data_IF_911204280527
#
_entry.id   IF_911204280527
#
_cell.length_a   1.000
_cell.length_b   1.000
_cell.length_c   1.000
_cell.angle_alpha   90.00
_cell.angle_beta   90.00
_cell.angle_gamma   90.00
#
_symmetry.space_group_name_H-M   'P 1'
#
loop_
_entity.id
_entity.type
_entity.pdbx_description
1 polymer ?
#
# COMPACT_ATOMS: atom_id res chain seq x y z
N UNK A 1 -24.00 22.45 5.90
CA UNK A 1 -23.99 22.01 4.79
C UNK A 1 -22.47 21.37 4.52
N UNK A 2 -22.66 20.02 5.16
CA UNK A 2 -21.44 18.93 5.04
C UNK A 2 -21.55 18.57 3.28
N UNK A 3 -20.70 19.09 2.72
CA UNK A 3 -20.01 18.56 1.69
C UNK A 3 -18.83 17.41 2.08
N UNK A 4 -19.70 15.94 2.05
CA UNK A 4 -18.73 14.95 2.03
C UNK A 4 -18.04 15.13 0.89
N UNK A 5 -16.71 15.27 0.63
CA UNK A 5 -15.89 15.41 -0.44
C UNK A 5 -15.86 14.07 -1.17
N UNK A 6 -16.47 14.18 -1.84
CA UNK A 6 -16.40 12.99 -2.97
C UNK A 6 -15.14 11.46 -3.00
N UNK A 7 -13.98 12.21 -2.93
CA UNK A 7 -12.67 11.78 -2.84
C UNK A 7 -12.62 10.18 -1.56
N UNK A 8 -13.12 11.19 -0.64
CA UNK A 8 -13.73 10.43 0.85
C UNK A 8 -14.70 8.80 0.33
N UNK A 9 -15.57 9.01 -0.65
CA UNK A 9 -16.71 7.86 -0.72
C UNK A 9 -15.57 6.63 -1.66
N UNK A 10 -15.04 7.18 -2.50
CA UNK A 10 -14.11 5.98 -3.26
C UNK A 10 -12.85 5.59 -2.38
N UNK A 11 -12.22 6.45 -1.25
CA UNK A 11 -11.08 5.58 -0.62
C UNK A 11 -12.05 4.32 0.64
N UNK A 12 -13.52 4.87 1.12
CA UNK A 12 -14.10 4.14 2.18
C UNK A 12 -14.60 2.86 1.02
N UNK A 13 -14.95 3.06 -0.11
CA UNK A 13 -15.01 1.62 -0.85
C UNK A 13 -13.78 0.78 -0.97
N UNK A 14 -12.85 1.54 -1.68
CA UNK A 14 -11.58 0.93 -1.83
C UNK A 14 -11.48 -0.08 -0.67
N UNK A 15 -11.06 0.71 0.49
CA UNK A 15 -10.83 0.17 2.05
C UNK A 15 -11.76 -1.23 1.91
N UNK A 16 -12.70 -1.02 2.16
CA UNK A 16 -13.95 -2.31 2.18
C UNK A 16 -14.04 -3.09 1.42
N UNK A 17 -13.92 -2.76 -0.05
CA UNK A 17 -13.64 -4.07 -1.05
C UNK A 17 -12.45 -4.73 -0.90
N UNK A 18 -11.21 -4.09 -0.62
CA UNK A 18 -9.74 -4.69 -0.36
C UNK A 18 -9.67 -5.61 1.14
N UNK A 19 -10.90 -5.10 1.79
CA UNK A 19 -10.40 -6.25 3.35
C UNK A 19 -10.64 -7.22 2.79
N UNK A 20 -10.33 -8.56 3.37
CA UNK A 20 -10.32 -10.08 3.62
C UNK A 20 -11.04 -9.72 4.53
N UNK A 21 -12.62 -10.11 4.94
CA UNK A 21 -13.15 -10.37 5.98
C UNK A 21 -12.90 -11.57 7.15
N UNK A 22 -12.16 -12.58 6.50
CA UNK A 22 -11.78 -13.98 7.19
C UNK A 22 -10.72 -13.57 7.53
N UNK A 23 -9.42 -12.19 7.62
CA UNK A 23 -7.82 -12.54 7.76
C UNK A 23 -8.50 -11.39 9.46
N UNK A 24 -9.15 -10.40 8.84
CA UNK A 24 -9.13 -8.90 9.87
C UNK A 24 -10.16 -8.00 9.96
N UNK A 25 -10.56 -8.23 11.23
CA UNK A 25 -12.36 -7.77 11.05
C UNK A 25 -11.61 -5.92 11.94
N UNK A 26 -12.37 -4.53 11.20
CA UNK A 26 -12.24 -3.67 11.60
C UNK A 26 -13.35 -2.94 12.17
N UNK A 27 -13.41 -1.89 13.10
CA UNK A 27 -14.79 -0.94 13.31
C UNK A 27 -15.11 -0.28 12.08
N UNK A 28 -16.26 -0.23 11.89
CA UNK A 28 -16.88 0.78 10.88
C UNK A 28 -16.38 2.28 10.59
N UNK A 29 -16.16 2.36 12.09
CA UNK A 29 -15.82 3.88 12.34
C UNK A 29 -14.16 3.80 12.09
N UNK A 30 -13.52 4.62 11.17
CA UNK A 30 -12.41 4.92 10.78
C UNK A 30 -12.37 6.57 10.19
N UNK A 31 -11.39 6.97 10.48
CA UNK A 31 -11.07 8.39 9.99
C UNK A 31 -10.03 8.69 9.18
N UNK A 32 -10.02 9.65 8.46
CA UNK A 32 -9.21 9.62 7.03
C UNK A 32 -8.99 11.28 6.94
N UNK A 33 -7.70 11.50 6.89
CA UNK A 33 -7.12 12.27 6.34
C UNK A 33 -6.35 12.56 5.27
N UNK A 34 -6.94 13.47 4.13
CA UNK A 34 -5.96 14.50 3.40
C UNK A 34 -4.49 14.60 3.77
N UNK A 35 -3.53 13.81 3.42
CA UNK A 35 -2.13 14.59 3.38
C UNK A 35 -1.31 14.87 2.74
N UNK A 36 -0.92 16.16 2.82
CA UNK A 36 0.03 16.98 1.44
C UNK A 36 1.46 17.40 2.50
N UNK A 37 2.35 17.04 1.82
CA UNK A 37 3.59 17.30 2.70
C UNK A 37 4.61 18.08 1.71
N UNK A 38 5.00 18.95 2.27
CA UNK A 38 6.29 19.78 1.61
C UNK A 38 7.25 19.24 1.37
N UNK A 39 7.65 19.54 -0.16
CA UNK A 39 8.40 19.25 -0.35
C UNK A 39 8.05 18.40 -1.79
N UNK A 40 7.11 17.37 -1.29
CA UNK A 40 6.83 15.93 -1.78
C UNK A 40 6.52 15.70 -3.17
N UNK A 41 5.66 17.05 -3.37
CA UNK A 41 5.15 17.49 -4.70
C UNK A 41 6.22 17.42 -5.86
N UNK A 42 6.99 18.31 -5.57
CA UNK A 42 8.35 18.87 -6.20
C UNK A 42 8.98 17.62 -6.58
N UNK A 43 9.04 16.68 -5.53
CA UNK A 43 9.91 15.63 -5.57
C UNK A 43 9.27 14.45 -6.49
N UNK A 44 8.00 14.47 -6.54
CA UNK A 44 7.15 13.94 -7.44
C UNK A 44 7.02 13.83 -8.72
N UNK A 45 7.10 15.09 -8.88
CA UNK A 45 7.22 15.80 -10.88
C UNK A 45 7.16 15.07 -11.44
N UNK A 46 8.73 14.34 -11.29
CA UNK A 46 9.17 13.79 -12.73
C UNK A 46 8.72 12.76 -13.13
N UNK A 47 7.74 11.54 -11.97
CA UNK A 47 7.02 11.02 -11.80
C UNK A 47 5.42 10.97 -12.57
N UNK A 48 5.68 11.98 -12.56
CA UNK A 48 3.87 12.82 -12.59
C UNK A 48 3.51 12.02 -14.17
N UNK A 49 3.93 12.28 -15.16
CA UNK A 49 4.13 11.65 -16.51
C UNK A 49 3.97 10.00 -16.87
N UNK A 50 4.82 9.47 -15.90
CA UNK A 50 5.13 8.13 -15.95
C UNK A 50 3.79 7.12 -15.91
N UNK A 51 3.93 6.43 -16.69
CA UNK A 51 2.40 5.74 -16.74
C UNK A 51 2.02 4.70 -15.37
N UNK A 52 1.24 3.59 -15.56
CA UNK A 52 0.67 3.27 -14.40
C UNK A 52 1.02 3.61 -12.95
N UNK A 53 0.50 4.80 -12.68
CA UNK A 53 0.51 4.94 -11.28
C UNK A 53 -1.17 5.04 -10.59
N UNK A 54 -0.99 4.04 -9.98
CA UNK A 54 -1.90 3.79 -8.87
C UNK A 54 -1.91 4.16 -7.48
N UNK A 55 -2.86 3.93 -6.85
CA UNK A 55 -3.23 4.38 -5.22
C UNK A 55 -2.97 3.31 -4.32
N UNK A 56 -1.97 2.85 -4.03
CA UNK A 56 -1.70 1.61 -2.86
C UNK A 56 -1.35 1.89 -1.51
N UNK A 57 -1.56 0.98 -0.74
CA UNK A 57 -1.86 0.68 0.53
C UNK A 57 -0.43 0.76 1.37
N UNK A 58 0.05 1.32 2.33
CA UNK A 58 1.11 0.68 3.35
C UNK A 58 1.12 1.52 4.57
N UNK A 59 1.05 0.39 4.84
CA UNK A 59 1.14 0.11 6.75
C UNK A 59 2.17 0.06 7.52
N UNK A 60 2.25 0.64 8.83
CA UNK A 60 3.59 0.74 9.32
C UNK A 60 3.25 0.39 11.19
N UNK A 61 4.47 0.40 12.00
CA UNK A 61 3.53 0.84 13.34
C UNK A 61 3.40 2.51 13.64
N UNK A 62 2.82 2.44 14.44
CA UNK A 62 2.37 4.06 14.71
C UNK A 62 3.59 4.49 15.59
N UNK A 63 4.23 4.37 15.81
CA UNK A 63 5.70 4.87 16.07
C UNK A 63 6.65 5.55 15.34
N UNK A 64 6.60 5.13 14.01
CA UNK A 64 7.03 5.26 12.25
C UNK A 64 6.46 6.29 11.78
N UNK A 65 5.30 7.05 12.26
CA UNK A 65 4.53 7.93 11.75
C UNK A 65 4.98 9.17 11.77
N UNK A 66 5.38 9.60 12.87
CA UNK A 66 6.26 10.31 13.37
C UNK A 66 7.61 11.07 12.22
N UNK A 67 8.27 9.73 11.94
CA UNK A 67 9.23 10.01 10.77
C UNK A 67 9.03 9.71 9.37
N UNK A 68 7.82 9.12 9.01
CA UNK A 68 6.87 9.11 7.75
C UNK A 68 6.36 10.41 7.31
N UNK A 69 5.56 10.98 8.34
CA UNK A 69 4.81 12.70 8.11
C UNK A 69 6.11 13.42 8.24
N UNK A 70 7.33 13.37 8.49
CA UNK A 70 7.90 14.92 8.33
C UNK A 70 9.13 14.26 7.11
N UNK A 71 9.59 13.05 7.48
CA UNK A 71 10.49 12.77 6.17
C UNK A 71 9.86 12.15 4.67
N UNK A 72 8.89 11.79 5.05
CA UNK A 72 8.41 10.77 3.69
C UNK A 72 8.26 9.31 4.17
N UNK A 73 8.64 8.68 3.21
CA UNK A 73 9.08 6.76 3.24
C UNK A 73 10.09 6.71 2.68
N UNK A 74 10.85 6.21 3.25
CA UNK A 74 12.41 6.25 2.83
C UNK A 74 12.85 4.33 3.05
N UNK A 75 13.69 4.68 1.64
CA UNK A 75 14.37 3.19 1.67
C UNK A 75 15.32 2.80 2.89
N UNK A 76 15.69 1.74 3.38
CA UNK A 76 16.44 1.28 3.95
C UNK A 76 17.47 1.57 3.66
N UNK A 77 18.75 2.10 4.44
CA UNK A 77 20.23 2.29 4.30
C UNK A 77 21.07 1.34 4.00
N UNK A 78 22.35 1.37 3.11
CA UNK A 78 22.70 0.10 2.52
C UNK A 78 23.21 -0.85 3.69
N UNK A 79 23.74 -0.46 4.77
CA UNK A 79 24.16 -1.11 5.72
C UNK A 79 23.07 -2.04 6.43
N UNK A 80 21.85 -1.86 6.46
CA UNK A 80 21.06 -2.59 7.16
C UNK A 80 21.19 -4.03 6.69
N UNK A 81 20.47 -5.03 7.60
CA UNK A 81 20.50 -6.14 6.78
C UNK A 81 19.28 -6.75 5.62
N UNK A 82 19.42 -7.04 4.67
CA UNK A 82 18.64 -7.27 3.81
C UNK A 82 17.31 -8.39 4.34
N UNK A 83 17.36 -8.55 5.59
CA UNK A 83 16.77 -9.76 6.44
C UNK A 83 15.22 -9.41 5.96
N UNK A 84 14.54 -10.27 5.49
CA UNK A 84 13.14 -9.60 6.05
C UNK A 84 12.56 -8.50 4.42
N UNK A 85 13.28 -8.66 3.58
CA UNK A 85 12.80 -8.02 2.49
C UNK A 85 12.81 -8.95 1.55
N UNK A 86 11.90 -9.34 0.73
CA UNK A 86 11.50 -10.36 -0.03
C UNK A 86 11.81 -9.89 -1.09
N UNK A 87 12.02 -8.61 -2.01
CA UNK A 87 12.41 -8.40 -2.92
C UNK A 87 13.50 -7.23 -2.98
N UNK A 88 14.17 -7.49 -2.39
CA UNK A 88 15.29 -6.26 -1.88
C UNK A 88 14.93 -4.68 -0.94
N UNK A 89 15.74 -3.66 -1.27
CA UNK A 89 15.61 -2.90 -0.07
C UNK A 89 14.90 -1.94 -1.23
N UNK A 90 13.20 -1.52 -0.87
CA UNK A 90 12.94 -0.61 -1.11
C UNK A 90 11.32 -0.13 -0.74
N UNK A 91 10.78 0.94 -1.19
CA UNK A 91 9.47 1.19 -0.47
C UNK A 91 8.61 0.23 -1.17
N UNK A 92 7.75 -0.33 -0.35
CA UNK A 92 6.74 -1.96 0.03
C UNK A 92 5.04 -1.11 -0.34
N UNK A 93 4.47 -1.64 -0.69
CA UNK A 93 3.28 -1.18 -1.20
C UNK A 93 2.02 -2.22 -1.67
N UNK A 94 0.75 -2.51 -0.80
CA UNK A 94 0.12 -3.29 -1.73
C UNK A 94 -1.13 -2.85 -2.17
N UNK A 95 -1.64 -3.68 -2.88
CA UNK A 95 -3.46 -3.52 -3.10
C UNK A 95 -4.55 -3.65 -2.34
N UNK A 96 -4.65 -4.28 -1.51
CA UNK A 96 -4.99 -5.17 -0.08
C UNK A 96 -4.65 -4.40 0.77
N UNK A 97 -5.80 -3.99 1.75
CA UNK A 97 -5.82 -2.82 2.94
C UNK A 97 -5.32 -4.23 3.74
N UNK A 98 -5.91 -5.47 3.69
CA UNK A 98 -5.74 -7.41 4.81
C UNK A 98 -4.31 -6.61 5.17
N UNK A 99 -3.58 -7.07 3.67
CA UNK A 99 -2.14 -7.11 3.85
C UNK A 99 -1.17 -6.09 4.47
N UNK A 100 -1.32 -4.70 3.88
CA UNK A 100 -0.75 -3.76 4.89
C UNK A 100 -1.29 -3.13 6.26
N UNK A 101 -1.85 -3.87 6.27
CA UNK A 101 -2.61 -3.80 7.89
C UNK A 101 -1.75 -4.38 8.79
N UNK A 102 -1.31 -5.70 8.56
CA UNK A 102 -0.46 -6.30 9.76
C UNK A 102 0.89 -5.88 9.59
N UNK A 103 1.12 -5.00 8.50
CA UNK A 103 2.22 -4.00 9.70
C UNK A 103 2.25 -3.17 10.29
N UNK A 104 0.58 -2.88 10.25
CA UNK A 104 0.72 -1.32 11.62
C UNK A 104 1.01 -2.22 13.30
N UNK A 105 1.08 -3.37 13.28
CA UNK A 105 1.33 -4.31 14.72
C UNK A 105 0.77 -3.76 15.75
N UNK A 106 -0.87 -3.65 15.36
CA UNK A 106 -1.65 -3.41 16.32
C UNK A 106 -2.01 -5.03 17.53
N UNK A 107 -2.89 -4.63 18.54
CA UNK A 107 -3.07 -5.82 19.30
C UNK A 107 -4.50 -5.67 19.97
N UNK A 108 -4.70 -6.53 21.18
CA UNK A 108 -5.64 -6.54 21.55
C UNK A 108 -6.13 -5.36 22.87
N UNK A 109 -4.67 -5.12 22.97
CA UNK A 109 -4.57 -3.92 24.59
C UNK A 109 -4.40 -2.80 23.25
N UNK A 110 -3.60 -2.50 22.20
CA UNK A 110 -3.70 -1.15 21.42
C UNK A 110 -4.15 -1.89 20.19
N UNK A 111 -5.80 -1.61 19.88
CA UNK A 111 -6.42 -2.26 18.62
C UNK A 111 -5.92 -1.26 17.61
N UNK A 112 -5.54 0.38 17.73
CA UNK A 112 -5.53 1.42 16.80
C UNK A 112 -4.33 1.53 15.85
N UNK A 113 -4.67 1.42 14.48
CA UNK A 113 -3.21 1.41 13.98
C UNK A 113 -3.62 2.65 12.64
N UNK A 114 -2.26 2.90 12.11
CA UNK A 114 -2.58 3.90 10.90
C UNK A 114 -1.86 2.92 9.67
N UNK A 115 -2.65 3.26 8.76
CA UNK A 115 -2.36 2.97 7.06
C UNK A 115 -2.19 4.55 6.18
N UNK A 116 -1.40 4.16 5.33
CA UNK A 116 -0.85 5.35 4.36
C UNK A 116 -2.38 4.72 3.00
N UNK A 117 -2.36 5.59 2.45
CA UNK A 117 -2.65 5.56 0.58
C UNK A 117 -1.49 6.38 0.38
N UNK A 118 -0.67 6.18 -1.09
CA UNK A 118 0.25 6.65 -1.76
C UNK A 118 -0.16 6.73 -3.12
N UNK A 119 -0.24 7.63 -4.03
CA UNK A 119 0.45 7.72 -5.19
C UNK A 119 1.24 7.20 -6.08
N UNK A 120 1.69 5.55 -6.13
CA UNK A 120 2.77 5.17 -6.16
C UNK A 120 2.74 5.29 -8.14
N UNK A 121 3.99 5.99 -8.58
CA UNK A 121 4.26 5.57 -10.03
C UNK A 121 4.84 4.51 -10.06
N UNK A 122 4.13 3.36 -10.52
CA UNK A 122 4.52 2.20 -11.10
C UNK A 122 5.81 2.03 -12.57
N UNK A 123 4.79 3.09 -13.58
CA UNK A 123 5.58 2.76 -15.01
C UNK A 123 5.63 0.85 -15.39
N UNK A 124 6.62 0.33 -16.02
CA UNK A 124 6.37 -0.77 -16.55
C UNK A 124 7.27 -1.57 -15.25
N UNK A 125 6.78 -2.36 -14.75
CA UNK A 125 6.73 -3.24 -13.54
C UNK A 125 7.80 -4.77 -13.86
N UNK A 126 8.61 -4.83 -13.30
CA UNK A 126 9.35 -6.40 -13.17
C UNK A 126 8.75 -7.66 -12.15
N UNK A 127 7.83 -8.10 -13.55
CA UNK A 127 7.14 -9.09 -12.10
C UNK A 127 8.09 -10.55 -11.85
N UNK A 128 7.76 -10.82 -10.52
CA UNK A 128 8.32 -11.47 -9.80
C UNK A 128 7.53 -12.48 -8.95
N UNK A 129 7.57 -14.16 -9.32
CA UNK A 129 6.55 -14.66 -8.29
C UNK A 129 7.40 -15.39 -6.76
N UNK A 130 8.48 -15.43 -7.01
CA UNK A 130 9.09 -16.01 -5.57
C UNK A 130 10.06 -14.74 -4.94
N UNK A 131 10.37 -14.89 -4.19
CA UNK A 131 11.47 -13.95 -3.52
C UNK A 131 13.23 -13.93 -4.75
N UNK A 132 13.06 -12.73 -4.71
CA UNK A 132 13.89 -12.63 -4.98
C UNK A 132 15.05 -11.32 -4.86
N UNK A 133 16.75 -11.27 -4.09
CA UNK A 133 17.27 -10.36 -3.75
C UNK A 133 17.33 -9.19 -4.96
N UNK A 134 16.51 -8.35 -5.08
CA UNK A 134 16.81 -7.16 -6.36
C UNK A 134 17.47 -6.17 -5.77
N UNK A 135 19.02 -6.05 -6.48
CA UNK A 135 20.15 -4.72 -6.18
C UNK A 135 19.46 -3.73 -7.21
N UNK A 136 19.50 -3.86 -8.25
CA UNK A 136 19.30 -3.46 -9.87
C UNK A 136 18.48 -3.73 -10.47
N UNK A 137 17.18 -2.97 -11.11
CA UNK A 137 16.36 -3.26 -12.03
C UNK A 137 16.72 -3.88 -13.52
N UNK A 138 16.10 -4.41 -14.08
CA UNK A 138 16.72 -4.85 -15.66
C UNK A 138 15.94 -3.38 -16.26
N UNK A 139 16.62 -3.22 -17.38
CA UNK A 139 16.19 -1.95 -17.94
C UNK A 139 15.22 -1.72 -18.40
N UNK A 140 14.81 -0.58 -18.39
CA UNK A 140 13.53 -0.14 -18.71
C UNK A 140 12.10 -0.37 -18.17
N UNK A 141 12.91 -0.99 -16.73
CA UNK A 141 11.79 -1.17 -15.65
C UNK A 141 12.06 -0.15 -14.17
N UNK A 142 11.04 0.22 -13.92
CA UNK A 142 10.28 1.53 -12.67
C UNK A 142 10.61 0.72 -11.53
N UNK A 143 9.88 -0.43 -11.10
CA UNK A 143 9.20 -0.64 -10.12
C UNK A 143 9.47 -2.66 -9.91
N UNK A 144 8.70 -3.16 -9.25
CA UNK A 144 8.99 -4.48 -8.88
C UNK A 144 7.07 -5.00 -8.58
N UNK A 145 6.67 -6.05 -9.12
CA UNK A 145 5.45 -6.64 -8.70
C UNK A 145 5.96 -7.77 -8.44
N UNK A 146 5.72 -8.17 -7.09
CA UNK A 146 5.14 -9.46 -6.66
C UNK A 146 4.15 -9.92 -6.79
N UNK A 147 3.59 -11.01 -7.40
CA UNK A 147 2.58 -11.68 -8.21
C UNK A 147 2.00 -12.24 -6.99
N UNK A 148 0.61 -12.08 -6.29
CA UNK A 148 0.22 -12.97 -5.46
C UNK A 148 -1.14 -13.86 -5.88
N UNK A 149 -1.60 -14.81 -5.17
CA UNK A 149 -2.32 -16.04 -5.12
C UNK A 149 -4.21 -14.98 -5.70
N UNK A 150 -3.80 -13.90 -4.82
CA UNK A 150 -4.89 -12.98 -4.83
C UNK A 150 -4.92 -11.66 -4.86
N UNK A 151 -5.75 -11.06 -5.43
CA UNK A 151 -5.32 -9.86 -6.44
C UNK A 151 -6.71 -9.09 -6.46
N UNK A 152 -7.05 -7.86 -6.66
CA UNK A 152 -8.72 -6.78 -6.76
C UNK A 152 -9.03 -7.45 -8.31
N UNK A 153 -9.99 -7.33 -8.32
CA UNK A 153 -10.51 -7.48 -9.71
C UNK A 153 -10.56 -6.69 -10.53
N UNK A 154 -9.61 -6.98 -11.68
CA UNK A 154 -9.35 -5.69 -12.63
C UNK A 154 -10.53 -5.18 -13.33
N UNK A 155 -11.82 -5.52 -13.73
CA UNK A 155 -12.92 -5.13 -14.31
C UNK A 155 -13.59 -4.04 -13.30
N UNK A 156 -13.20 -3.88 -11.72
CA UNK A 156 -13.72 -3.07 -10.98
C UNK A 156 -12.79 -1.57 -10.65
N UNK A 157 -11.60 -2.13 -11.31
CA UNK A 157 -10.51 -0.68 -10.95
C UNK A 157 -11.57 0.78 -11.23
N UNK A 158 -11.16 1.68 -10.56
CA UNK A 158 -11.77 3.28 -10.68
C UNK A 158 -10.58 4.06 -11.05
N UNK A 159 -10.70 5.05 -11.39
CA UNK A 159 -9.65 6.33 -11.47
C UNK A 159 -10.09 7.62 -10.71
N UNK A 160 -9.08 7.86 -9.18
CA UNK A 160 -8.94 8.98 -9.08
C UNK A 160 -7.90 9.84 -9.16
N UNK A 161 -8.05 11.49 -9.45
CA UNK A 161 -7.07 12.16 -10.04
C UNK A 161 -5.71 11.66 -11.07
N UNK A 162 -6.45 10.49 -11.59
CA UNK A 162 -6.01 10.20 -12.91
C UNK A 162 -4.61 8.71 -12.58
N UNK A 163 -4.53 8.56 -11.15
CA UNK A 163 -4.14 7.39 -11.22
C UNK A 163 -5.38 5.89 -10.95
N UNK A 164 -4.92 4.58 -10.96
CA UNK A 164 -5.52 3.86 -10.87
C UNK A 164 -6.03 3.40 -9.30
N UNK A 165 -7.16 3.14 -8.82
CA UNK A 165 -7.51 2.57 -7.57
C UNK A 165 -8.47 1.31 -7.83
N UNK A 166 -7.23 0.26 -7.28
CA UNK A 166 -8.03 -1.19 -7.50
C UNK A 166 -8.84 -1.70 -6.66
N UNK A 167 -9.94 -1.15 -6.88
CA UNK A 167 -11.51 -1.53 -6.03
C UNK A 167 -11.43 -2.64 -6.27
N UNK A 168 -11.13 -3.44 -6.94
CA UNK A 168 -11.80 -5.00 -6.99
C UNK A 168 -11.83 -5.75 -5.60
N UNK A 169 -12.90 -6.41 -5.18
CA UNK A 169 -13.00 -7.62 -4.56
C UNK A 169 -11.69 -8.65 -4.91
N UNK A 170 -11.23 -8.67 -4.09
CA UNK A 170 -9.91 -10.28 -3.81
C UNK A 170 -10.48 -11.58 -4.71
N UNK A 171 -9.70 -11.46 -5.97
CA UNK A 171 -10.46 -13.05 -6.53
C UNK A 171 -9.03 -13.64 -6.86
N UNK A 172 -9.01 -14.56 -6.83
CA UNK A 172 -8.18 -15.44 -7.81
C UNK A 172 -7.33 -15.08 -8.86
N UNK A 173 -5.95 -14.61 -8.82
CA UNK A 173 -5.24 -14.04 -9.80
C UNK A 173 -4.73 -15.05 -10.56
N UNK A 174 -5.27 -16.29 -10.65
CA UNK A 174 -4.36 -17.35 -11.61
C UNK A 174 -3.25 -17.77 -11.54
N UNK A 175 -2.26 -17.68 -10.84
CA UNK A 175 -0.71 -17.00 -11.30
C UNK A 175 -0.92 -18.52 -10.51
N UNK A 176 -0.03 -19.26 -11.06
CA UNK A 176 0.49 -20.54 -10.26
C UNK A 176 2.20 -20.83 -10.15
N UNK A 177 2.33 -21.10 -8.88
CA UNK A 177 3.86 -21.34 -8.33
C UNK A 177 4.56 -20.08 -8.07
N UNK A 178 3.64 -19.37 -7.45
CA UNK A 178 3.74 -18.45 -6.17
C UNK A 178 3.86 -18.52 -5.00
N UNK A 179 4.80 -17.79 -4.35
CA UNK A 179 5.03 -18.23 -2.49
C UNK A 179 4.28 -16.94 -2.04
N UNK A 180 3.67 -15.83 -2.91
CA UNK A 180 2.66 -14.93 -2.26
C UNK A 180 1.31 -15.09 -2.23
N UNK A 181 0.77 -14.64 -1.14
CA UNK A 181 -0.36 -14.67 -0.92
C UNK A 181 -1.42 -13.60 -1.71
N UNK A 182 -0.69 -12.24 -1.76
CA UNK A 182 -1.23 -11.26 -2.65
C UNK A 182 -0.08 -10.51 -2.55
N UNK A 183 -0.23 -9.53 -4.07
CA UNK A 183 0.55 -8.58 -5.15
C UNK A 183 1.42 -7.86 -3.57
N UNK A 184 2.71 -7.51 -4.09
CA UNK A 184 3.72 -6.51 -3.52
C UNK A 184 4.02 -5.46 -4.47
N UNK A 185 4.09 -4.25 -4.41
CA UNK A 185 4.31 -3.13 -5.08
C UNK A 185 5.71 -2.58 -4.68
N UNK A 186 6.67 -2.79 -5.19
CA UNK A 186 7.72 -2.05 -4.72
C UNK A 186 8.70 -1.03 -5.69
N UNK A 187 8.87 0.17 -5.20
CA UNK A 187 9.44 1.26 -5.73
C UNK A 187 10.80 1.60 -4.64
N UNK A 188 12.26 1.62 -5.85
CA UNK A 188 13.71 1.67 -5.23
C UNK A 188 14.02 3.29 -5.63
N UNK A 189 13.16 4.16 -5.78
CA UNK A 189 12.72 5.33 -5.31
C UNK A 189 12.29 6.20 -4.58
N UNK A 190 12.53 6.91 -3.51
CA UNK A 190 11.28 7.54 -2.79
C UNK A 190 10.68 8.64 -3.86
N UNK A 191 11.15 9.66 -4.86
CA UNK A 191 10.62 9.65 -5.32
C UNK A 191 9.42 9.53 -6.43
N UNK A 192 9.53 8.48 -6.40
CA UNK A 192 7.95 7.61 -7.48
C UNK A 192 6.59 7.32 -5.68
N UNK A 193 6.85 8.13 -5.07
CA UNK A 193 5.73 8.19 -3.91
C UNK A 193 5.51 9.28 -3.98
N UNK A 194 3.99 9.44 -3.60
CA UNK A 194 3.73 10.77 -3.02
C UNK A 194 2.00 10.57 -2.34
N UNK A 195 2.40 10.50 -0.83
CA UNK A 195 1.58 10.12 -0.17
C UNK A 195 0.23 10.91 -0.14
N UNK A 196 -0.79 10.51 -0.21
CA UNK A 196 -2.52 10.80 -0.28
C UNK A 196 -3.16 10.97 0.72
N UNK A 197 -3.54 9.93 0.96
CA UNK A 197 -3.94 9.36 2.42
C UNK A 197 -3.76 9.34 3.45
N UNK A 198 -3.73 9.29 5.01
CA UNK A 198 -3.92 8.47 5.99
C UNK A 198 -4.90 8.06 6.85
N UNK A 199 -5.13 6.90 6.86
CA UNK A 199 -6.60 6.41 7.72
C UNK A 199 -5.86 6.08 9.03
N UNK A 200 -7.10 6.68 10.04
CA UNK A 200 -6.63 5.89 11.24
C UNK A 200 -7.84 4.84 11.96
N UNK A 201 -7.41 3.86 11.63
CA UNK A 201 -8.38 2.48 11.75
C UNK A 201 -8.54 2.06 13.19
N UNK A 202 -9.16 1.04 13.64
CA UNK A 202 -9.66 -0.16 14.72
C UNK A 202 -9.69 -1.41 14.38
N UNK A 203 -8.82 -1.92 15.08
CA UNK A 203 -9.12 -3.07 14.41
C UNK A 203 -9.52 -4.13 15.75
N UNK A 204 -10.63 -5.06 14.93
CA UNK A 204 -11.21 -5.68 15.96
C UNK A 204 -10.86 -7.17 16.01
N UNK A 205 -10.38 -7.84 17.31
CA UNK A 205 -9.23 -9.06 17.37
C UNK A 205 -10.72 -9.62 18.04
N UNK A 206 -10.87 -10.92 17.79
CA UNK A 206 -11.60 -11.82 18.45
C UNK A 206 -11.14 -12.37 19.76
N UNK A 207 -11.99 -12.17 21.16
CA UNK A 207 -11.50 -12.63 22.12
C UNK A 207 -12.03 -14.14 21.92
N UNK A 208 -10.80 -15.37 21.91
CA UNK A 208 -11.40 -16.65 21.88
C UNK A 208 -11.42 -16.45 23.61
N UNK A 209 -12.44 -16.20 24.07
CA UNK A 209 -12.91 -16.89 25.37
C UNK A 209 -12.61 -18.65 25.67
N UNK A 210 -11.46 -18.92 26.03
CA UNK A 210 -11.08 -20.28 26.27
C UNK A 210 -12.44 -20.79 26.33
#
# INVERSE_FOLDING_TARGET
YLRIQDGFLHIELFFNLSVLSVIISFSPLFQIFKIERDGEYQRYEPFRDLHNRQLLWHGSRTTNFAGILSQGLRIAPSEAPVTGYMFGKGIYFADMVSKSANYCHTSQTDPVGLILLGEVALGNMFELKNASHITKLPKGKHSVKGLGKTAPDPISTASLDGADVPLGKGIPSGISNTSLMYNEYIVYDIAQVKLKYLLKLKFNYKTTLW
#
